data_IF_020043565518
#
_entry.id   IF_020043565518
#
_cell.length_a   1.000
_cell.length_b   1.000
_cell.length_c   1.000
_cell.angle_alpha   90.00
_cell.angle_beta   90.00
_cell.angle_gamma   90.00
#
_symmetry.space_group_name_H-M   'P 1'
#
loop_
_entity.id
_entity.type
_entity.pdbx_description
1 polymer ?
#
# COMPACT_ATOMS: atom_id res chain seq x y z
N UNK A 1 -23.80 -33.89 -16.39
CA UNK A 1 -23.39 -32.52 -16.92
C UNK A 1 -23.23 -32.30 -18.26
N UNK A 2 -23.41 -32.17 -19.29
CA UNK A 2 -23.24 -32.00 -20.90
C UNK A 2 -22.17 -31.00 -20.87
N UNK A 3 -21.65 -31.50 -22.35
CA UNK A 3 -20.42 -30.96 -22.21
C UNK A 3 -19.92 -28.99 -23.09
N UNK A 4 -21.38 -29.12 -23.40
CA UNK A 4 -21.28 -27.34 -23.29
C UNK A 4 -21.60 -26.63 -21.69
N UNK A 5 -22.16 -27.39 -20.75
CA UNK A 5 -21.62 -26.81 -19.51
C UNK A 5 -20.66 -26.84 -19.03
N UNK A 6 -20.08 -27.93 -19.58
CA UNK A 6 -18.45 -28.25 -18.92
C UNK A 6 -17.43 -26.92 -19.75
N UNK A 7 -17.85 -26.86 -20.95
CA UNK A 7 -17.13 -26.13 -21.85
C UNK A 7 -17.18 -24.17 -21.14
N UNK A 8 -18.35 -23.92 -21.03
CA UNK A 8 -18.51 -23.07 -20.17
C UNK A 8 -18.10 -22.45 -18.84
N UNK A 9 -18.03 -23.10 -17.96
CA UNK A 9 -17.87 -23.65 -16.81
C UNK A 9 -15.86 -22.92 -16.79
N UNK A 10 -15.29 -24.04 -17.76
CA UNK A 10 -14.36 -23.92 -18.23
C UNK A 10 -13.48 -22.49 -18.48
N UNK A 11 -14.01 -21.79 -19.28
CA UNK A 11 -13.83 -20.93 -19.92
C UNK A 11 -14.42 -19.84 -19.15
N UNK A 12 -15.29 -19.97 -17.96
CA UNK A 12 -14.94 -18.87 -16.75
C UNK A 12 -14.02 -18.80 -16.19
N UNK A 13 -13.58 -19.70 -15.59
CA UNK A 13 -12.19 -20.65 -14.73
C UNK A 13 -11.30 -19.83 -15.18
N UNK A 14 -11.18 -20.13 -16.51
CA UNK A 14 -9.47 -19.47 -17.57
C UNK A 14 -9.96 -18.21 -17.39
N UNK A 15 -10.95 -17.34 -17.86
CA UNK A 15 -11.02 -16.22 -17.60
C UNK A 15 -10.61 -15.60 -16.01
N UNK A 16 -11.03 -15.97 -14.82
CA UNK A 16 -11.02 -15.68 -13.61
C UNK A 16 -9.81 -15.59 -13.58
N UNK A 17 -8.69 -16.63 -14.17
CA UNK A 17 -7.82 -17.13 -13.91
C UNK A 17 -6.65 -16.24 -14.65
N UNK A 18 -6.93 -15.63 -15.49
CA UNK A 18 -6.48 -14.65 -16.41
C UNK A 18 -6.53 -13.38 -15.30
N UNK A 19 -7.79 -12.93 -15.11
CA UNK A 19 -8.01 -11.45 -14.52
C UNK A 19 -7.07 -11.60 -12.62
N UNK A 20 -6.85 -12.54 -12.42
CA UNK A 20 -6.01 -12.79 -11.22
C UNK A 20 -4.81 -12.33 -11.83
N UNK A 21 -3.93 -12.98 -12.79
CA UNK A 21 -2.66 -12.79 -13.60
C UNK A 21 -2.57 -10.94 -13.89
N UNK A 22 -3.63 -10.45 -14.57
CA UNK A 22 -3.94 -9.41 -14.98
C UNK A 22 -3.68 -8.00 -13.67
N UNK A 23 -4.18 -8.46 -12.62
CA UNK A 23 -4.35 -7.76 -11.47
C UNK A 23 -2.91 -7.75 -10.69
N UNK A 24 -2.43 -9.15 -10.55
CA UNK A 24 -1.19 -8.92 -10.32
C UNK A 24 0.18 -8.56 -10.76
N UNK A 25 -0.32 -8.31 -12.40
CA UNK A 25 0.43 -7.64 -13.04
C UNK A 25 1.07 -6.05 -13.21
N UNK A 26 -0.33 -5.78 -13.06
CA UNK A 26 -0.61 -4.18 -12.67
C UNK A 26 -0.24 -3.93 -11.69
N UNK A 27 -0.35 -4.50 -10.53
CA UNK A 27 0.23 -4.11 -9.40
C UNK A 27 1.72 -4.22 -9.56
N UNK A 28 2.81 -5.26 -9.82
CA UNK A 28 3.84 -5.56 -10.74
C UNK A 28 4.37 -4.29 -11.52
N UNK A 29 3.81 -3.69 -12.69
CA UNK A 29 3.77 -2.61 -13.65
C UNK A 29 3.83 -1.53 -12.57
N UNK A 30 2.89 -1.19 -11.40
CA UNK A 30 3.18 0.14 -10.92
C UNK A 30 3.88 0.14 -9.97
N UNK A 31 4.39 -0.82 -9.49
CA UNK A 31 5.72 -0.84 -8.14
C UNK A 31 7.44 -0.79 -9.37
N UNK A 32 7.15 -1.84 -10.15
CA UNK A 32 8.78 -1.35 -11.09
C UNK A 32 8.42 0.55 -11.80
N UNK A 33 7.42 1.20 -12.07
CA UNK A 33 7.41 2.40 -12.63
C UNK A 33 7.57 3.18 -11.08
N UNK A 34 7.15 2.73 -9.76
CA UNK A 34 7.66 3.92 -8.86
C UNK A 34 9.30 3.85 -8.56
N UNK A 35 9.52 2.10 -8.79
CA UNK A 35 11.39 2.03 -8.48
C UNK A 35 12.06 2.87 -9.49
N UNK A 36 11.29 3.00 -10.67
CA UNK A 36 12.62 3.65 -12.20
C UNK A 36 12.02 5.22 -12.08
N UNK A 37 11.53 5.63 -10.83
CA UNK A 37 11.23 7.08 -10.57
C UNK A 37 9.88 7.47 -12.23
N UNK A 38 9.48 6.81 -12.51
CA UNK A 38 8.29 6.66 -13.61
C UNK A 38 6.89 7.23 -13.40
N UNK A 39 7.06 8.34 -12.44
CA UNK A 39 5.78 8.60 -11.83
C UNK A 39 4.61 8.81 -12.53
N UNK A 40 4.34 9.08 -13.45
CA UNK A 40 2.95 9.41 -14.53
C UNK A 40 2.92 7.67 -15.10
N UNK A 41 3.43 7.00 -15.08
CA UNK A 41 3.37 5.39 -15.51
C UNK A 41 3.05 4.88 -13.82
N UNK A 42 3.17 5.35 -13.19
CA UNK A 42 2.98 4.63 -11.59
C UNK A 42 1.15 5.21 -11.29
N UNK A 43 1.16 7.05 -11.67
CA UNK A 43 -0.61 7.89 -11.66
C UNK A 43 -1.21 6.91 -12.75
N UNK A 44 -0.63 6.47 -13.86
CA UNK A 44 -1.45 5.60 -14.97
C UNK A 44 -2.15 4.24 -14.88
N UNK A 45 -1.23 3.80 -13.40
CA UNK A 45 -1.84 2.52 -13.21
C UNK A 45 -3.44 2.52 -12.12
N UNK A 46 -3.66 4.35 -11.96
CA UNK A 46 -5.14 4.50 -11.03
C UNK A 46 -6.43 4.58 -11.89
N UNK A 47 -7.71 4.27 -11.55
CA UNK A 47 -8.89 4.77 -12.31
C UNK A 47 -8.91 6.42 -12.16
N UNK A 48 -9.50 7.07 -12.69
CA UNK A 48 -10.02 8.52 -12.21
C UNK A 48 -11.07 8.71 -11.21
N UNK A 49 -11.00 7.58 -10.58
CA UNK A 49 -12.14 7.60 -9.50
C UNK A 49 -11.15 6.90 -8.20
N UNK A 50 -9.92 6.69 -8.55
CA UNK A 50 -9.46 6.34 -7.58
C UNK A 50 -8.62 7.22 -6.34
N UNK A 51 -9.03 6.30 -5.09
CA UNK A 51 -8.18 7.16 -3.76
C UNK A 51 -6.71 6.28 -3.30
N UNK A 52 -6.33 7.01 -2.49
CA UNK A 52 -5.00 6.21 -1.63
C UNK A 52 -4.86 6.90 -0.35
N UNK A 53 -5.53 5.30 0.07
CA UNK A 53 -4.89 5.86 2.04
C UNK A 53 -3.37 5.34 2.00
N UNK A 54 -2.45 6.07 2.30
CA UNK A 54 -1.02 5.77 2.18
C UNK A 54 -0.64 5.44 3.90
N UNK A 55 -1.16 5.76 4.82
CA UNK A 55 -1.35 5.42 6.13
C UNK A 55 -0.04 6.86 6.72
N UNK A 56 0.49 7.04 6.24
CA UNK A 56 1.74 7.77 6.53
C UNK A 56 1.38 9.44 6.22
N UNK A 57 1.16 9.30 5.23
CA UNK A 57 1.26 10.92 4.01
C UNK A 57 -0.34 11.41 4.78
N UNK A 58 -1.37 10.12 4.45
CA UNK A 58 -2.63 10.69 4.89
C UNK A 58 -3.28 10.09 3.96
N UNK A 59 -4.89 10.30 3.20
CA UNK A 59 -5.93 10.10 2.34
C UNK A 59 -5.56 10.81 1.21
N UNK A 60 -5.02 10.43 0.45
CA UNK A 60 -5.10 11.37 -1.25
C UNK A 60 -6.65 11.26 -1.80
N UNK A 61 -7.39 11.72 -1.76
CA UNK A 61 -8.83 11.07 -1.83
C UNK A 61 -9.54 11.25 -3.14
N UNK A 62 -8.26 11.77 -4.26
CA UNK A 62 -8.66 11.60 -5.55
C UNK A 62 -7.18 11.29 -6.62
N UNK A 63 -7.76 10.71 -7.89
CA UNK A 63 -6.28 10.86 -8.63
C UNK A 63 -5.42 11.81 -8.46
N UNK A 64 -6.11 13.38 -8.64
CA UNK A 64 -5.49 14.57 -9.21
C UNK A 64 -4.23 14.26 -7.54
N UNK A 65 -4.81 14.28 -6.41
CA UNK A 65 -4.35 14.29 -5.19
C UNK A 65 -2.81 13.06 -5.28
N UNK A 66 -3.25 12.12 -5.51
CA UNK A 66 -2.33 11.03 -5.98
C UNK A 66 -1.42 11.17 -7.09
N UNK A 67 -1.78 11.64 -8.09
CA UNK A 67 -0.85 12.70 -9.21
C UNK A 67 0.26 13.63 -8.91
N UNK A 68 -0.40 14.63 -7.73
CA UNK A 68 0.68 15.55 -7.18
C UNK A 68 1.70 14.53 -5.91
N UNK A 69 1.10 13.30 -5.37
CA UNK A 69 1.62 12.83 -4.22
C UNK A 69 3.15 12.00 -4.53
N UNK A 70 2.90 11.27 -6.28
CA UNK A 70 4.29 10.95 -7.00
C UNK A 70 5.00 12.24 -8.18
N UNK A 71 4.34 13.04 -8.63
CA UNK A 71 5.14 14.02 -9.16
C UNK A 71 5.35 15.20 -9.05
N UNK A 72 5.13 15.35 -7.75
CA UNK A 72 5.42 16.59 -6.77
C UNK A 72 6.25 16.26 -5.28
N UNK A 73 5.42 15.39 -4.21
CA UNK A 73 6.25 14.68 -3.27
C UNK A 73 7.34 13.89 -3.30
N UNK A 74 7.26 12.77 -4.49
CA UNK A 74 8.61 11.63 -4.73
C UNK A 74 9.45 12.15 -4.77
N UNK A 75 9.79 12.85 -5.76
CA UNK A 75 10.75 13.72 -6.55
C UNK A 75 11.45 15.00 -5.50
N UNK A 76 11.00 15.41 -4.36
CA UNK A 76 11.20 16.43 -3.29
C UNK A 76 12.13 14.72 -2.42
N UNK A 77 11.21 14.41 -1.57
CA UNK A 77 11.84 13.11 -0.93
C UNK A 77 13.26 12.30 -1.71
N UNK A 78 13.32 12.57 -2.44
CA UNK A 78 14.63 11.96 -2.84
C UNK A 78 15.50 12.94 -2.96
N UNK A 79 15.18 14.40 -3.68
CA UNK A 79 16.17 15.15 -3.58
C UNK A 79 16.50 15.59 -2.03
N UNK A 80 15.87 15.21 -1.20
CA UNK A 80 16.13 15.49 0.54
C UNK A 80 17.47 14.14 1.03
N UNK A 81 17.50 13.56 -0.48
CA UNK A 81 17.93 12.46 0.39
C UNK A 81 17.20 10.78 0.81
N UNK A 82 15.97 11.10 0.50
CA UNK A 82 15.33 10.19 0.89
C UNK A 82 15.15 8.75 -0.21
N UNK A 83 14.89 7.57 0.37
CA UNK A 83 14.89 6.51 -0.34
C UNK A 83 14.33 5.41 0.09
N UNK A 84 13.24 4.87 -0.92
CA UNK A 84 12.73 3.86 -0.23
C UNK A 84 12.62 2.56 -1.34
N UNK A 85 12.57 1.63 -0.97
CA UNK A 85 12.34 0.00 -1.85
C UNK A 85 11.13 -0.65 -1.19
N UNK A 86 10.19 -0.26 -1.88
CA UNK A 86 8.79 -1.27 -1.56
C UNK A 86 8.69 -2.64 -2.01
N UNK A 87 8.47 -3.58 -1.53
CA UNK A 87 8.51 -5.37 -1.68
C UNK A 87 7.15 -5.69 -1.32
N UNK A 88 6.03 -5.88 -2.30
CA UNK A 88 5.07 -6.62 -2.42
C UNK A 88 4.89 -7.86 -2.44
N UNK A 89 4.60 -8.54 -1.39
CA UNK A 89 4.76 -10.15 -1.18
C UNK A 89 3.05 -10.75 -0.80
N UNK A 90 3.02 -12.48 -0.94
CA UNK A 90 1.80 -12.92 -0.74
C UNK A 90 0.64 -12.28 -1.17
N UNK A 91 0.37 -12.34 -2.51
CA UNK A 91 -1.07 -11.94 -2.83
C UNK A 91 -1.84 -12.89 -2.42
N UNK A 92 -3.47 -12.30 -2.01
CA UNK A 92 -4.68 -13.12 -1.93
C UNK A 92 -5.13 -12.29 -2.81
N UNK A 93 -5.63 -12.22 -3.82
CA UNK A 93 -6.58 -11.71 -4.75
C UNK A 93 -7.97 -12.34 -5.27
N UNK A 94 -8.78 -12.11 -5.19
CA UNK A 94 -10.24 -12.24 -5.36
C UNK A 94 -10.87 -11.41 -6.51
N UNK A 95 -11.71 -12.22 -7.62
CA UNK A 95 -11.97 -11.53 -8.95
C UNK A 95 -13.61 -11.68 -9.17
N UNK A 96 -14.42 -10.34 -8.91
CA UNK A 96 -15.76 -10.93 -9.09
C UNK A 96 -16.27 -9.81 -10.78
N UNK A 97 -15.86 -10.69 -11.51
CA UNK A 97 -16.83 -9.60 -12.52
C UNK A 97 -15.95 -8.49 -12.82
N UNK A 98 -15.96 -7.41 -13.03
CA UNK A 98 -15.45 -6.14 -13.40
C UNK A 98 -14.64 -5.56 -11.91
N UNK A 99 -14.97 -6.31 -10.73
CA UNK A 99 -13.69 -5.89 -9.62
C UNK A 99 -13.37 -6.93 -9.02
N UNK A 100 -12.06 -6.50 -8.68
CA UNK A 100 -11.26 -7.57 -7.91
C UNK A 100 -10.55 -6.72 -6.40
N UNK A 101 -10.83 -7.51 -5.44
CA UNK A 101 -9.84 -6.84 -4.48
C UNK A 101 -8.40 -7.81 -3.76
N UNK A 102 -7.87 -7.35 -3.45
CA UNK A 102 -6.08 -7.94 -3.41
C UNK A 102 -5.77 -7.64 -1.93
N UNK A 103 -4.93 -8.24 -1.43
CA UNK A 103 -4.15 -8.07 -0.23
C UNK A 103 -2.74 -8.73 -0.39
N UNK A 104 -1.63 -7.92 0.14
CA UNK A 104 -0.43 -7.56 0.40
C UNK A 104 0.30 -7.56 1.10
N UNK A 105 1.31 -8.12 1.67
CA UNK A 105 2.22 -7.90 2.63
C UNK A 105 3.12 -6.98 1.70
N UNK A 106 3.59 -5.59 2.23
CA UNK A 106 4.56 -4.89 2.12
C UNK A 106 5.64 -5.00 2.67
N UNK A 107 6.92 -4.80 2.56
CA UNK A 107 8.17 -4.83 2.89
C UNK A 107 8.86 -3.77 2.16
N UNK A 108 9.15 -2.79 2.83
CA UNK A 108 10.08 -1.61 2.96
C UNK A 108 11.25 -1.60 3.63
N UNK A 109 12.53 -0.70 2.46
CA UNK A 109 13.74 -0.34 2.90
C UNK A 109 13.39 0.85 2.63
N UNK A 110 13.82 1.85 3.59
CA UNK A 110 13.72 2.90 3.66
C UNK A 110 15.05 4.07 4.04
N UNK A 111 15.36 4.95 3.77
CA UNK A 111 16.40 6.17 4.63
C UNK A 111 15.12 7.57 4.79
N UNK A 112 15.45 7.58 5.80
CA UNK A 112 14.65 8.98 6.48
C UNK A 112 15.36 10.30 5.60
N UNK A 113 15.01 11.32 5.21
CA UNK A 113 15.63 12.22 4.24
C UNK A 113 16.00 13.10 5.58
N UNK A 114 15.25 13.33 6.80
CA UNK A 114 15.60 14.33 7.88
C UNK A 114 16.88 13.57 9.01
N UNK A 115 17.22 12.42 8.63
CA UNK A 115 17.90 11.62 9.85
C UNK A 115 19.02 10.64 8.90
N UNK A 116 18.54 10.85 7.92
CA UNK A 116 19.90 9.82 7.14
C UNK A 116 19.54 8.25 8.01
N UNK A 117 19.10 8.42 8.78
CA UNK A 117 18.67 6.66 9.19
C UNK A 117 18.00 5.98 8.11
N UNK A 118 18.66 4.61 8.01
CA UNK A 118 18.06 3.42 7.32
C UNK A 118 17.11 2.92 8.42
N UNK A 119 16.05 2.55 7.48
CA UNK A 119 15.25 1.78 8.53
C UNK A 119 14.43 0.41 7.51
N UNK A 120 13.50 -0.41 7.93
CA UNK A 120 12.78 -0.94 7.56
C UNK A 120 11.53 -0.82 8.08
N UNK A 121 10.36 -1.44 7.28
CA UNK A 121 9.17 -1.61 7.61
C UNK A 121 7.89 -2.42 7.17
N UNK A 122 7.13 -2.87 7.92
CA UNK A 122 6.58 -4.01 7.67
C UNK A 122 4.94 -3.35 7.83
N UNK A 123 4.08 -3.87 6.57
CA UNK A 123 2.75 -3.38 6.89
C UNK A 123 1.88 -4.75 5.71
N UNK A 124 0.68 -4.43 6.01
CA UNK A 124 -0.40 -5.30 5.11
C UNK A 124 -1.36 -4.27 4.16
N UNK A 125 -1.28 -4.66 2.78
CA UNK A 125 -1.92 -3.34 2.21
C UNK A 125 -3.39 -3.89 1.32
N UNK A 126 -4.04 -3.27 1.43
CA UNK A 126 -5.32 -4.00 0.81
C UNK A 126 -5.84 -2.88 -0.44
N UNK A 127 -6.16 -3.38 -1.08
CA UNK A 127 -5.84 -2.81 -2.56
C UNK A 127 -7.10 -3.22 -3.60
N UNK A 128 -8.30 -2.33 -4.32
CA UNK A 128 -9.58 -2.33 -4.91
C UNK A 128 -9.50 -2.14 -6.35
N UNK A 129 -9.66 -3.01 -7.04
CA UNK A 129 -9.53 -3.04 -8.15
C UNK A 129 -10.95 -2.86 -9.19
N UNK A 130 -10.94 -2.18 -10.57
CA UNK A 130 -11.96 -1.78 -11.36
C UNK A 130 -11.25 -2.30 -12.25
N UNK A 131 -12.24 -2.81 -13.62
CA UNK A 131 -11.45 -3.33 -15.27
C UNK A 131 -12.50 -1.97 -15.74
N UNK A 132 -11.50 -1.28 -16.43
CA UNK A 132 -11.55 -0.14 -17.41
C UNK A 132 -11.68 -1.25 -18.54
N UNK A 133 -11.42 0.12 -19.61
CA UNK A 133 -11.86 -0.28 -21.59
C UNK A 133 -10.19 -0.57 -21.50
N UNK A 134 -9.04 0.12 -21.27
CA UNK A 134 -7.66 -0.34 -21.32
C UNK A 134 -7.05 -1.15 -20.18
N UNK A 135 -7.80 -1.74 -19.28
CA UNK A 135 -7.47 -2.85 -18.59
C UNK A 135 -8.27 -2.83 -17.23
N UNK A 136 -7.18 -3.67 -16.44
CA UNK A 136 -7.66 -3.45 -14.79
C UNK A 136 -6.44 -2.16 -14.26
N UNK A 137 -7.07 -1.50 -13.04
CA UNK A 137 -6.98 0.10 -12.45
C UNK A 137 -7.18 -0.37 -11.00
N UNK A 138 -6.30 0.12 -10.42
CA UNK A 138 -6.30 0.80 -8.92
C UNK A 138 -7.41 1.53 -8.61
N UNK A 139 -8.53 1.30 -8.09
CA UNK A 139 -9.60 2.07 -7.55
C UNK A 139 -9.35 2.61 -6.19
N UNK A 140 -8.86 1.40 -4.98
CA UNK A 140 -8.55 1.90 -3.70
C UNK A 140 -7.41 1.54 -3.43
N UNK A 141 -6.29 1.74 -2.76
CA UNK A 141 -5.03 1.60 -1.99
C UNK A 141 -5.40 1.95 -0.72
N UNK A 142 -4.96 1.28 0.03
CA UNK A 142 -4.74 1.07 1.81
C UNK A 142 -3.71 0.39 2.76
N UNK A 143 -3.42 1.00 3.30
CA UNK A 143 -2.63 0.70 4.42
C UNK A 143 -3.22 0.22 5.63
N UNK A 144 -3.72 -0.99 6.07
CA UNK A 144 -4.40 -1.18 6.90
C UNK A 144 -3.68 -2.06 8.27
N UNK A 145 -2.66 -1.82 7.96
CA UNK A 145 -1.96 -2.49 9.28
C UNK A 145 -0.98 -1.33 9.87
N UNK A 146 -0.90 -1.79 11.29
CA UNK A 146 0.17 -0.43 11.79
C UNK A 146 1.93 -1.11 11.17
N UNK A 147 2.54 0.04 10.62
CA UNK A 147 3.72 -0.31 10.09
C UNK A 147 4.96 -0.62 11.56
N UNK A 148 5.29 -1.36 11.72
CA UNK A 148 6.17 -1.44 12.44
C UNK A 148 7.66 -0.59 11.40
N UNK A 149 8.33 0.33 12.15
CA UNK A 149 9.40 0.68 11.54
C UNK A 149 10.64 0.44 12.87
N UNK A 150 11.72 0.44 12.00
CA UNK A 150 12.77 -0.60 12.64
C UNK A 150 14.06 0.18 11.98
N UNK A 151 14.59 1.06 12.74
CA UNK A 151 16.10 1.78 12.52
C UNK A 151 16.82 0.58 12.58
N UNK A 152 17.79 0.76 11.65
CA UNK A 152 18.90 -0.33 11.14
C UNK A 152 19.71 -0.34 12.09
N UNK A 153 20.08 0.42 13.21
CA UNK A 153 21.03 1.22 13.79
C UNK A 153 20.98 0.15 15.23
N UNK A 154 19.67 0.02 15.42
CA UNK A 154 19.25 -0.67 16.76
C UNK A 154 19.38 -2.30 16.58
N UNK A 155 19.15 -2.78 15.62
CA UNK A 155 18.97 -4.01 14.91
C UNK A 155 18.01 -4.96 15.57
N UNK A 156 17.78 -6.39 14.78
CA UNK A 156 16.40 -7.03 15.41
C UNK A 156 16.06 -7.22 16.71
N UNK A 157 17.30 -7.39 17.25
CA UNK A 157 17.87 -8.00 19.20
C UNK A 157 17.72 -6.53 19.94
N UNK A 158 17.31 -5.83 19.89
CA UNK A 158 17.48 -4.60 20.67
C UNK A 158 15.81 -3.97 20.85
N UNK A 159 15.00 -4.77 21.78
CA UNK A 159 13.29 -4.05 22.02
C UNK A 159 13.70 -2.35 21.97
N UNK A 160 12.67 -1.77 21.45
CA UNK A 160 12.45 -0.65 22.25
C UNK A 160 12.29 0.63 21.20
N UNK A 161 12.56 0.12 19.87
CA UNK A 161 12.21 1.49 19.12
C UNK A 161 11.62 0.97 17.45
N UNK A 162 10.41 0.38 17.63
CA UNK A 162 8.83 0.28 17.31
C UNK A 162 8.75 1.48 16.87
N UNK A 163 8.36 1.96 15.25
CA UNK A 163 8.21 3.43 15.38
C UNK A 163 6.58 2.62 14.76
N UNK A 164 5.26 2.75 15.30
CA UNK A 164 3.99 2.48 14.87
C UNK A 164 3.13 3.34 14.52
N UNK A 165 3.19 3.69 13.17
CA UNK A 165 2.72 5.01 13.08
C UNK A 165 0.90 4.08 12.47
N UNK A 166 0.31 4.85 13.53
CA UNK A 166 -1.07 4.28 13.15
C UNK A 166 -2.01 5.76 12.99
N UNK A 167 -2.05 6.33 12.02
CA UNK A 167 -3.25 7.56 11.82
C UNK A 167 -4.82 7.17 12.18
N UNK A 168 -5.26 7.98 12.93
CA UNK A 168 -6.37 8.00 13.23
C UNK A 168 -7.50 8.28 12.28
N UNK A 169 -8.61 8.40 11.35
CA UNK A 169 -9.46 8.21 10.65
C UNK A 169 -9.29 9.96 10.16
N UNK A 170 -9.24 10.34 11.70
CA UNK A 170 -9.44 12.03 11.77
C UNK A 170 -8.10 12.59 11.26
N UNK A 171 -7.30 12.15 11.64
CA UNK A 171 -5.46 12.57 11.21
C UNK A 171 -5.63 12.67 9.35
N UNK A 172 -5.96 11.34 9.33
CA UNK A 172 -5.64 11.16 7.77
C UNK A 172 -6.84 12.28 6.79
N UNK A 173 -7.87 12.65 7.69
CA UNK A 173 -8.43 13.52 6.93
C UNK A 173 -8.43 14.69 6.82
N UNK A 174 -7.30 15.35 7.49
CA UNK A 174 -6.91 16.76 7.70
C UNK A 174 -5.77 17.38 6.73
N UNK A 175 -5.31 16.13 6.02
CA UNK A 175 -3.92 16.90 5.38
C UNK A 175 -4.06 15.85 4.12
N UNK A 176 -4.62 16.49 2.92
CA UNK A 176 -3.84 15.41 1.51
C UNK A 176 -2.53 15.78 0.82
N UNK A 177 -1.87 16.34 1.49
CA UNK A 177 -0.06 16.11 1.63
C UNK A 177 0.88 17.12 2.51
N UNK A 178 0.57 16.56 3.52
CA UNK A 178 1.69 16.84 4.40
C UNK A 178 2.60 16.84 4.99
N UNK A 179 3.40 17.48 4.45
CA UNK A 179 5.21 17.58 4.84
C UNK A 179 5.69 17.55 6.20
N UNK A 180 4.88 18.11 7.09
CA UNK A 180 4.70 18.43 8.37
C UNK A 180 5.13 16.79 8.79
N UNK A 181 3.86 16.34 8.55
CA UNK A 181 3.33 14.90 9.24
C UNK A 181 4.89 14.20 8.95
N UNK A 182 4.98 14.05 8.00
CA UNK A 182 6.28 12.99 7.94
C UNK A 182 7.47 14.30 8.64
N UNK A 183 7.39 14.87 8.86
CA UNK A 183 8.63 15.34 9.55
C UNK A 183 8.61 14.95 10.80
N UNK A 184 7.38 15.74 11.48
CA UNK A 184 6.88 15.41 12.87
C UNK A 184 6.54 14.04 13.39
N UNK A 185 6.68 12.95 12.56
CA UNK A 185 6.87 11.83 12.67
C UNK A 185 8.28 11.15 13.08
N UNK A 186 8.98 11.42 11.95
CA UNK A 186 10.49 11.16 12.72
C UNK A 186 10.54 11.71 13.98
N UNK A 187 9.81 11.62 15.15
CA UNK A 187 9.63 11.88 16.49
C UNK A 187 9.33 10.42 17.41
N UNK A 188 9.74 10.00 18.48
CA UNK A 188 9.62 9.06 19.26
C UNK A 188 8.25 8.83 19.34
N UNK A 189 7.09 8.18 18.74
CA UNK A 189 6.05 7.67 19.26
C UNK A 189 5.85 6.94 20.19
N UNK A 190 5.17 6.84 21.02
CA UNK A 190 4.83 6.07 22.37
C UNK A 190 4.00 4.27 21.52
N UNK A 191 4.46 3.51 21.65
CA UNK A 191 3.92 2.32 21.55
C UNK A 191 2.33 2.32 21.47
N UNK A 192 1.36 2.65 20.63
CA UNK A 192 -0.03 2.63 20.57
C UNK A 192 -0.53 1.06 21.02
N UNK A 193 -1.84 0.96 21.21
CA UNK A 193 -2.91 -0.29 21.16
C UNK A 193 -2.93 -0.84 19.77
N UNK A 194 -2.24 -2.07 19.42
CA UNK A 194 -2.65 -2.26 18.25
C UNK A 194 -4.31 -2.65 18.01
N UNK A 195 -5.17 -2.09 17.45
CA UNK A 195 -6.43 -2.46 16.79
C UNK A 195 -6.08 -3.28 15.52
N UNK A 196 -6.30 -4.54 15.58
CA UNK A 196 -6.65 -5.41 14.18
C UNK A 196 -7.98 -5.07 14.06
N UNK A 197 -8.56 -5.11 12.64
CA UNK A 197 -9.67 -5.03 11.72
C UNK A 197 -9.27 -5.25 10.60
N UNK A 198 -9.16 -7.04 10.15
CA UNK A 198 -8.97 -7.14 9.06
C UNK A 198 -10.71 -7.67 8.81
N UNK A 199 -11.46 -7.28 7.89
CA UNK A 199 -12.62 -7.94 7.07
C UNK A 199 -13.20 -9.44 7.98
N UNK A 200 -13.35 -9.74 8.64
CA UNK A 200 -13.82 -11.01 9.13
C UNK A 200 -13.03 -12.04 9.99
N UNK A 201 -11.79 -10.81 10.31
CA UNK A 201 -10.82 -11.38 11.30
C UNK A 201 -10.30 -10.76 12.68
N UNK A 202 -10.90 -11.04 13.37
CA UNK A 202 -10.28 -10.51 14.80
C UNK A 202 -9.20 -11.44 15.42
N UNK A 203 -8.14 -10.45 15.42
CA UNK A 203 -6.63 -11.48 16.20
C UNK A 203 -6.75 -10.76 17.57
N UNK A 204 -6.51 -11.87 18.50
CA UNK A 204 -6.65 -11.30 19.88
C UNK A 204 -6.00 -10.53 20.20
N UNK A 205 -6.29 -9.44 20.92
CA UNK A 205 -4.70 -8.04 21.72
C UNK A 205 -3.83 -9.23 22.97
N UNK A 206 -2.89 -9.37 22.33
CA UNK A 206 -1.88 -9.97 23.67
C UNK A 206 -2.01 -9.00 24.23
N UNK A 207 -2.57 -8.93 25.18
CA UNK A 207 -1.79 -8.01 26.54
C UNK A 207 -0.36 -8.40 27.35
N UNK A 208 0.64 -6.90 26.92
CA UNK A 208 1.80 -7.55 27.66
C UNK A 208 1.43 -7.81 29.05
N UNK A 209 2.14 -9.35 29.41
CA UNK A 209 2.15 -8.82 31.21
C UNK A 209 3.41 -8.35 31.65
#
# INVERSE_FOLDING_TARGET
MDVESELAALRQEVRRLGDIEAVKKLTADYMQAMHDARWEDAVACFSDRASYDHGVIGNLADKEAIRRFYTEFMPQYEEAGGWAFDMLTNPVISVNGDTAEGRWFLFTLLIDPDTQEAAWNVATLEYEYVREADGWKFLRNRCISEHQSVAYATGWGKSGQSRVTSFTDAEAAQSPLNFDLVRAQGGRQKPGKLTRSIRGWTVPTLEPE
#
